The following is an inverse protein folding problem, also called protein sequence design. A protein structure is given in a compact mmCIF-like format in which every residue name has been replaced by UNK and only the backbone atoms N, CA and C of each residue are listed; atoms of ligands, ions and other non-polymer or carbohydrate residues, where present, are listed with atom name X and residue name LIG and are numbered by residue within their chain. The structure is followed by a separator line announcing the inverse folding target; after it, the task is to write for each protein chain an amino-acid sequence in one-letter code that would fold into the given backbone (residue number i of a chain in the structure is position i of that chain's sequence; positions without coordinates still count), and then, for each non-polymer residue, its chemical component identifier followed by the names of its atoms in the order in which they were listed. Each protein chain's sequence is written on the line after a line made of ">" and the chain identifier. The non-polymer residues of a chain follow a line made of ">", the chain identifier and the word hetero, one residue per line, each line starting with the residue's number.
data_IF_167685486674
#
_entry.id   IF_167685486674
#
_cell.length_a   1.000
_cell.length_b   1.000
_cell.length_c   1.000
_cell.angle_alpha   90.00
_cell.angle_beta   90.00
_cell.angle_gamma   90.00
#
_symmetry.space_group_name_H-M   'P 1'
#
loop_
_entity.id
_entity.type
_entity.pdbx_description
1 polymer ?
#
# COMPACT_ATOMS: atom_id res chain seq x y z
N UNK A 1 12.01 -20.58 -25.43
CA UNK A 1 10.25 -20.27 -24.45
C UNK A 1 9.47 -19.80 -25.93
N UNK A 2 8.29 -19.82 -26.06
CA UNK A 2 7.28 -19.48 -26.70
C UNK A 2 7.01 -18.04 -25.98
N UNK A 3 6.47 -17.01 -26.19
CA UNK A 3 6.09 -15.97 -26.19
C UNK A 3 4.68 -15.82 -25.74
N UNK A 4 3.71 -16.76 -25.90
CA UNK A 4 2.57 -16.93 -24.45
C UNK A 4 3.08 -16.88 -23.00
N UNK A 5 3.92 -18.03 -23.38
CA UNK A 5 4.37 -18.49 -22.48
C UNK A 5 5.64 -17.75 -21.17
N UNK A 6 5.96 -17.06 -21.52
CA UNK A 6 6.85 -16.00 -21.34
C UNK A 6 5.50 -14.67 -20.52
N UNK A 7 4.69 -14.70 -21.53
CA UNK A 7 3.94 -13.59 -20.47
C UNK A 7 2.38 -14.43 -19.69
N UNK A 8 2.58 -15.20 -19.58
CA UNK A 8 2.09 -16.25 -18.51
C UNK A 8 2.67 -16.50 -17.70
N UNK A 9 4.00 -16.53 -17.21
CA UNK A 9 5.33 -16.94 -16.44
C UNK A 9 4.77 -15.42 -15.72
N UNK A 10 4.82 -14.10 -16.43
CA UNK A 10 5.25 -12.51 -15.91
C UNK A 10 4.04 -12.28 -15.34
N UNK A 11 2.29 -12.87 -15.89
CA UNK A 11 1.07 -12.87 -15.27
C UNK A 11 1.28 -13.40 -13.90
N UNK A 12 2.02 -14.38 -13.91
CA UNK A 12 1.68 -15.36 -12.52
C UNK A 12 2.20 -14.57 -11.46
N UNK A 13 3.37 -14.61 -11.78
CA UNK A 13 4.62 -13.70 -11.18
C UNK A 13 4.24 -12.32 -10.16
N UNK A 14 3.46 -11.40 -11.32
CA UNK A 14 2.56 -10.23 -10.62
C UNK A 14 1.39 -10.35 -10.05
N UNK A 15 0.76 -11.39 -9.97
CA UNK A 15 -0.39 -11.74 -9.46
C UNK A 15 -0.48 -12.27 -8.15
N UNK A 16 1.09 -13.36 -7.59
CA UNK A 16 1.57 -13.83 -6.52
C UNK A 16 1.94 -12.35 -5.48
N UNK A 17 2.96 -11.73 -6.37
CA UNK A 17 2.97 -10.14 -5.54
C UNK A 17 2.13 -9.67 -5.30
N UNK A 18 1.37 -9.52 -6.20
CA UNK A 18 -0.34 -8.26 -5.57
C UNK A 18 -1.18 -9.47 -4.29
N UNK A 19 -1.20 -10.80 -4.42
CA UNK A 19 -1.65 -11.69 -3.05
C UNK A 19 -0.71 -11.24 -1.58
N UNK A 20 0.64 -11.47 -2.49
CA UNK A 20 1.87 -11.23 -0.47
C UNK A 20 1.04 -10.03 -0.07
N UNK A 21 1.00 -8.56 -0.95
CA UNK A 21 1.02 -7.51 -1.05
C UNK A 21 -0.60 -6.89 0.17
N UNK A 22 -1.81 -8.12 -0.50
CA UNK A 22 -2.98 -7.81 0.11
C UNK A 22 -2.37 -8.37 1.17
N UNK A 23 -2.07 -9.79 1.57
CA UNK A 23 -1.96 -10.44 2.90
C UNK A 23 -1.41 -9.40 4.28
N UNK A 24 -0.49 -8.35 3.80
CA UNK A 24 0.10 -7.83 4.65
C UNK A 24 -0.58 -6.57 4.73
N UNK A 25 -1.00 -6.14 3.51
CA UNK A 25 -2.02 -5.16 4.19
C UNK A 25 -3.23 -5.51 4.89
N UNK A 26 -3.88 -6.54 5.09
CA UNK A 26 -4.73 -7.34 5.47
C UNK A 26 -4.85 -7.54 6.62
N UNK A 27 -3.11 -7.87 6.89
CA UNK A 27 -2.85 -8.89 8.32
C UNK A 27 -2.70 -7.65 9.83
N UNK A 28 -2.80 -6.38 9.71
CA UNK A 28 -2.99 -5.08 10.23
C UNK A 28 -1.43 -5.03 10.77
N UNK A 29 -0.45 -5.70 10.90
CA UNK A 29 0.78 -6.13 11.14
C UNK A 29 1.17 -5.00 10.38
N UNK A 30 1.16 -4.37 9.12
CA UNK A 30 2.07 -3.74 8.07
C UNK A 30 2.87 -2.39 8.86
N UNK A 31 2.65 -2.48 10.26
CA UNK A 31 3.40 -1.49 10.96
C UNK A 31 4.72 -2.26 11.49
N UNK A 32 4.81 -3.12 11.80
CA UNK A 32 6.11 -4.17 12.03
C UNK A 32 7.06 -4.31 10.67
N UNK A 33 6.14 -4.44 9.39
CA UNK A 33 7.40 -5.00 8.34
C UNK A 33 7.59 -3.81 7.09
N UNK A 34 7.27 -2.62 7.51
CA UNK A 34 7.61 -1.10 6.73
C UNK A 34 8.46 -1.26 5.64
N UNK A 35 9.79 -1.99 5.86
CA UNK A 35 10.61 -2.97 4.78
C UNK A 35 10.09 -3.64 4.00
N UNK A 36 9.40 -4.90 4.53
CA UNK A 36 8.99 -5.55 3.50
C UNK A 36 7.96 -5.12 2.53
N UNK A 37 6.50 -4.23 3.01
CA UNK A 37 5.75 -3.62 2.23
C UNK A 37 6.36 -2.96 1.01
N UNK A 38 7.97 -2.17 0.79
CA UNK A 38 8.21 -1.61 0.34
C UNK A 38 8.97 -2.07 -0.66
N UNK A 39 9.71 -3.20 -0.36
CA UNK A 39 10.31 -4.14 -1.03
C UNK A 39 9.41 -5.26 -2.12
N UNK A 40 8.43 -5.51 -1.50
CA UNK A 40 7.24 -5.90 -2.55
C UNK A 40 6.30 -4.78 -3.40
N UNK A 41 6.64 -4.12 -2.44
CA UNK A 41 5.89 -2.57 -4.22
C UNK A 41 7.00 -2.03 -4.98
N UNK A 42 7.74 -1.95 -4.82
CA UNK A 42 9.35 -1.74 -5.77
C UNK A 42 8.94 -3.08 -6.51
N UNK A 43 9.01 -4.46 -6.15
CA UNK A 43 9.52 -5.87 -6.98
C UNK A 43 7.72 -5.70 -8.13
N UNK A 44 7.08 -5.46 -7.38
CA UNK A 44 5.39 -5.72 -8.27
C UNK A 44 5.62 -4.37 -8.92
N UNK A 45 5.98 -2.97 -9.00
CA UNK A 45 6.08 -2.29 -9.84
C UNK A 45 7.10 -2.74 -11.21
N UNK A 46 8.22 -3.26 -10.70
CA UNK A 46 9.42 -3.79 -11.78
C UNK A 46 8.74 -5.10 -12.54
N UNK A 47 7.87 -5.37 -12.20
CA UNK A 47 7.38 -6.62 -12.69
C UNK A 47 5.93 -6.03 -13.66
N UNK A 48 5.41 -4.99 -12.84
CA UNK A 48 4.55 -4.71 -14.05
C UNK A 48 5.38 -4.29 -15.47
N UNK A 49 6.18 -3.01 -15.12
CA UNK A 49 6.99 -2.22 -16.21
C UNK A 49 7.74 -3.32 -17.26
N UNK A 50 7.70 -4.92 -16.74
CA UNK A 50 8.40 -5.50 -17.20
C UNK A 50 7.29 -6.43 -18.29
N UNK A 51 6.11 -6.39 -17.55
CA UNK A 51 4.86 -6.96 -18.13
C UNK A 51 4.14 -6.08 -19.38
N UNK A 52 3.98 -4.97 -19.05
CA UNK A 52 3.88 -3.94 -19.97
C UNK A 52 4.99 -3.47 -20.91
N UNK A 53 6.62 -3.77 -21.15
CA UNK A 53 7.35 -3.91 -22.31
C UNK A 53 6.68 -5.24 -23.30
N UNK A 54 7.10 -6.26 -22.14
CA UNK A 54 6.49 -7.62 -23.06
C UNK A 54 5.21 -7.60 -23.86
N UNK A 55 3.91 -7.13 -23.54
CA UNK A 55 2.77 -6.87 -24.01
C UNK A 55 2.78 -5.98 -25.15
N UNK A 56 3.99 -4.80 -25.33
CA UNK A 56 4.20 -3.27 -26.19
C UNK A 56 4.80 -4.50 -27.12
N UNK A 57 6.02 -5.13 -26.91
CA UNK A 57 6.87 -5.78 -27.69
C UNK A 57 5.68 -6.61 -28.47
N UNK A 58 4.75 -7.47 -28.33
CA UNK A 58 3.50 -8.30 -28.92
C UNK A 58 2.40 -7.69 -29.65
N UNK A 59 2.53 -6.57 -28.64
CA UNK A 59 1.19 -5.64 -29.70
C UNK A 59 1.57 -4.98 -30.85
N UNK A 60 2.59 -4.95 -31.10
CA UNK A 60 3.56 -4.15 -32.32
C UNK A 60 3.51 -5.04 -33.30
N UNK A 61 3.88 -6.67 -33.28
CA UNK A 61 2.73 -7.69 -34.16
C UNK A 61 1.33 -8.31 -33.96
N UNK A 62 0.52 -7.13 -34.40
CA UNK A 62 -0.86 -6.96 -34.49
C UNK A 62 -1.56 -8.74 -35.14
N UNK A 63 -1.25 -9.49 -35.92
CA UNK A 63 -1.24 -10.92 -35.82
C UNK A 63 -1.21 -11.32 -34.60
N UNK A 64 -0.50 -11.73 -33.64
CA UNK A 64 0.05 -12.02 -32.81
C UNK A 64 -1.31 -12.11 -31.57
N UNK A 65 -2.18 -10.86 -31.39
CA UNK A 65 -3.24 -10.79 -30.50
C UNK A 65 -4.33 -11.23 -31.08
N UNK A 66 -4.40 -12.09 -31.83
CA UNK A 66 -6.01 -12.80 -32.15
C UNK A 66 -5.61 -14.13 -32.28
N UNK A 67 -4.31 -14.62 -31.87
CA UNK A 67 -3.89 -16.15 -31.15
C UNK A 67 -4.82 -16.52 -29.92
N UNK A 68 -5.45 -18.04 -30.38
CA UNK A 68 -5.76 -18.38 -28.60
C UNK A 68 -4.91 -18.37 -27.65
N UNK A 69 -4.03 -18.88 -27.61
CA UNK A 69 -2.98 -18.59 -26.44
C UNK A 69 -2.60 -16.79 -25.93
N UNK A 70 -3.35 -15.91 -26.65
CA UNK A 70 -3.60 -14.84 -26.02
C UNK A 70 -4.85 -14.20 -24.84
N UNK A 71 -5.96 -15.46 -25.23
CA UNK A 71 -7.17 -15.39 -24.90
C UNK A 71 -7.23 -15.64 -23.48
N UNK A 72 -6.43 -16.26 -22.95
CA UNK A 72 -6.42 -16.45 -21.57
C UNK A 72 -5.29 -15.84 -20.80
N UNK A 73 -4.73 -14.68 -21.76
CA UNK A 73 -3.52 -13.69 -20.98
C UNK A 73 -4.76 -13.02 -20.63
N UNK A 74 -5.73 -12.06 -21.37
CA UNK A 74 -6.61 -11.20 -21.76
C UNK A 74 -7.61 -11.13 -19.77
N UNK A 75 -7.86 -12.41 -19.91
CA UNK A 75 -8.60 -12.86 -18.30
C UNK A 75 -7.45 -12.48 -17.01
N UNK A 76 -6.33 -12.98 -17.28
CA UNK A 76 -5.40 -12.26 -16.24
C UNK A 76 -4.87 -10.87 -15.97
N UNK A 77 -5.20 -10.77 -17.00
CA UNK A 77 -4.51 -8.90 -17.06
C UNK A 77 -5.49 -8.49 -16.24
N UNK A 78 -6.85 -8.76 -16.47
CA UNK A 78 -8.24 -8.14 -16.15
C UNK A 78 -8.26 -8.42 -14.57
N UNK A 79 -8.13 -9.63 -14.12
CA UNK A 79 -7.60 -9.49 -12.84
C UNK A 79 -6.94 -9.00 -12.03
N UNK A 80 -5.89 -9.00 -12.61
CA UNK A 80 -4.68 -8.25 -12.12
C UNK A 80 -4.51 -6.70 -12.38
N UNK A 81 -5.52 -6.03 -12.69
CA UNK A 81 -5.97 -4.82 -12.83
C UNK A 81 -7.32 -4.89 -11.70
N UNK A 82 -7.63 -5.64 -11.44
CA UNK A 82 -9.23 -5.35 -10.34
C UNK A 82 -8.39 -5.69 -9.03
N UNK A 83 -7.05 -6.59 -8.89
CA UNK A 83 -6.91 -7.02 -7.75
C UNK A 83 -5.97 -5.11 -7.65
N UNK A 84 -5.34 -4.62 -8.69
CA UNK A 84 -4.43 -3.34 -8.27
C UNK A 84 -5.03 -2.36 -7.98
N UNK A 85 -7.00 -2.40 -8.29
CA UNK A 85 -7.43 -1.39 -7.98
C UNK A 85 -8.02 -1.24 -6.26
N UNK A 86 -8.16 -2.96 -5.93
CA UNK A 86 -8.28 -3.58 -4.80
C UNK A 86 -7.14 -2.99 -3.61
N UNK A 87 -6.09 -3.50 -4.11
CA UNK A 87 -4.60 -2.93 -3.10
C UNK A 87 -4.55 -1.19 -3.39
N UNK A 88 -4.76 -0.88 -4.23
CA UNK A 88 -4.89 1.27 -4.09
C UNK A 88 -5.92 1.34 -3.08
N UNK A 89 -6.97 0.75 -2.81
CA UNK A 89 -7.98 1.30 -1.68
C UNK A 89 -7.84 1.05 -0.55
N UNK A 90 -7.23 -0.18 -0.20
CA UNK A 90 -6.50 -0.39 1.21
C UNK A 90 -5.64 0.40 1.41
N UNK A 91 -4.43 0.74 0.86
CA UNK A 91 -3.40 1.86 1.10
C UNK A 91 -3.85 3.00 1.52
N UNK A 92 -4.89 2.94 0.79
CA UNK A 92 -5.29 4.68 0.67
C UNK A 92 -6.04 4.91 2.21
N UNK A 93 -7.21 3.59 2.51
CA UNK A 93 -7.78 3.44 3.83
C UNK A 93 -7.24 3.36 4.90
N UNK A 94 -5.57 2.60 4.60
CA UNK A 94 -4.75 2.64 5.79
C UNK A 94 -3.96 4.02 5.82
N UNK A 95 -3.82 4.58 5.23
CA UNK A 95 -2.78 6.16 5.12
C UNK A 95 -3.83 6.84 5.89
N UNK A 96 -5.44 7.18 5.75
CA UNK A 96 -6.36 7.80 6.53
C UNK A 96 -6.53 7.48 7.62
N UNK A 97 -6.57 5.62 8.25
CA UNK A 97 -6.76 5.30 9.54
C UNK A 97 -5.25 5.65 10.37
N UNK A 98 -4.34 5.64 9.85
CA UNK A 98 -2.68 5.93 10.40
C UNK A 98 -2.57 7.91 10.66
N UNK A 99 -3.53 8.69 9.63
CA UNK A 99 -3.64 9.93 9.84
C UNK A 99 -4.62 10.23 10.89
N UNK A 100 -5.37 9.67 11.33
CA UNK A 100 -6.53 9.77 12.11
C UNK A 100 -5.81 9.49 13.57
N UNK A 101 -5.21 8.45 13.40
CA UNK A 101 -4.24 7.75 14.98
C UNK A 101 -3.05 8.94 15.25
N UNK A 102 -2.57 9.45 14.14
CA UNK A 102 -1.48 10.58 14.16
C UNK A 102 -1.95 11.84 15.03
N UNK A 103 -3.12 12.57 14.65
CA UNK A 103 -3.73 13.71 14.88
C UNK A 103 -4.12 13.68 16.51
N UNK A 104 -4.62 12.22 16.64
CA UNK A 104 -5.47 12.13 17.98
C UNK A 104 -3.96 11.73 18.99
N UNK A 105 -2.66 11.34 18.58
CA UNK A 105 -1.82 11.15 19.73
C UNK A 105 -1.26 12.57 19.59
N UNK A 106 -1.06 13.63 18.81
CA UNK A 106 -0.71 14.77 18.87
C UNK A 106 -1.61 15.73 19.69
N UNK A 107 -3.00 15.87 19.53
CA UNK A 107 -3.74 16.07 20.39
C UNK A 107 -3.41 15.59 22.07
N UNK A 108 -3.46 14.20 22.22
CA UNK A 108 -3.03 13.94 23.35
C UNK A 108 -1.56 14.35 23.99
N UNK A 109 -0.68 14.44 23.49
CA UNK A 109 0.26 15.00 23.63
C UNK A 109 0.40 16.35 24.05
N UNK A 110 -0.52 17.14 23.33
CA UNK A 110 -0.71 18.59 23.94
C UNK A 110 -1.27 18.83 25.22
N UNK A 111 -2.36 18.14 25.11
CA UNK A 111 -2.94 18.23 26.80
C UNK A 111 -2.28 17.92 27.65
N UNK A 112 -1.49 16.90 27.79
CA UNK A 112 -0.61 16.19 28.36
C UNK A 112 0.75 17.36 29.04
N UNK A 113 0.98 17.78 27.80
CA UNK A 113 2.26 19.28 28.06
C UNK A 113 0.92 20.43 29.16
N UNK A 114 0.12 20.26 28.64
CA UNK A 114 -0.98 21.56 28.77
C UNK A 114 -0.85 21.36 30.67
N UNK A 115 -1.13 19.88 31.21
CA UNK A 115 -0.74 19.40 32.66
C UNK A 115 0.52 19.50 33.20
N UNK A 116 1.46 19.28 32.39
CA UNK A 116 2.89 19.72 32.92
C UNK A 116 3.46 21.17 32.36
N UNK A 117 2.71 22.52 32.12
CA UNK A 117 2.99 23.57 32.37
C UNK A 117 2.56 24.08 33.55
N UNK A 118 2.15 23.90 34.36
CA UNK A 118 1.73 24.78 35.63
C UNK A 118 2.27 24.34 36.62
N UNK A 119 3.41 24.78 37.44
CA UNK A 119 3.94 24.92 39.06
C UNK A 119 3.72 26.46 39.20
N UNK A 120 2.31 27.12 39.20
CA UNK A 120 2.96 28.60 40.37
C UNK A 120 1.08 28.63 40.30
N UNK A 121 0.04 28.86 41.25
CA UNK A 121 0.56 29.51 42.98
C UNK A 121 -0.56 28.67 42.98
N UNK A 122 -0.25 27.95 44.66
CA UNK A 122 -0.95 28.00 45.49
C UNK A 122 -0.46 28.73 46.97
N UNK A 123 -0.71 30.00 47.31
CA UNK A 123 -0.33 30.95 47.79
C UNK A 123 -0.94 32.35 47.63
N UNK A 124 -2.00 32.87 47.79
CA UNK A 124 -2.28 34.21 48.64
C UNK A 124 -2.28 33.95 49.69
N UNK A 125 -2.12 33.95 50.53
CA UNK A 125 -1.70 34.09 51.85
C UNK A 125 -2.62 35.52 52.56
N UNK A 126 -3.97 35.09 53.36
CA UNK A 126 -4.78 35.72 53.96
C UNK A 126 -3.68 36.62 55.07
N UNK A 127 -3.29 37.85 55.06
CA UNK A 127 -2.91 38.75 55.67
C UNK A 127 -4.06 38.48 56.17
N UNK A 128 -4.10 38.45 57.76
CA UNK A 128 -4.99 38.78 58.89
C UNK A 128 -4.73 39.72 59.36
N UNK A 129 -4.91 41.16 59.33
CA UNK A 129 -4.43 42.27 60.36
C UNK A 129 -5.35 42.07 61.34
N UNK A 130 -5.23 41.81 62.53
CA UNK A 130 -5.91 41.73 63.96
C UNK A 130 -4.71 42.63 64.61
#
# INVERSE_FOLDING_TARGET
>A
MSAPKRLEQRLNHLESLQERQMLILGNGAAILEKNRIKEIAFERNQAFENLRNELSAISGKVKALRHPAFEGCRHQVARILERDKILTQMIKDRRDELSIKMTTIQKGRRTLRGYQGSPNRPGTSMEYTG
#
